data_IF_991194771951
#
_entry.id   IF_991194771951
#
_cell.length_a   1.000
_cell.length_b   1.000
_cell.length_c   1.000
_cell.angle_alpha   90.00
_cell.angle_beta   90.00
_cell.angle_gamma   90.00
#
_symmetry.space_group_name_H-M   'P 1'
#
loop_
_entity.id
_entity.type
_entity.pdbx_description
1 polymer ?
#
# COMPACT_ATOMS: atom_id res chain seq x y z
N UNK A 1 1.94 -1.81 -9.11
CA UNK A 1 1.63 -3.13 -9.47
C UNK A 1 1.12 -3.75 -8.04
N UNK A 2 0.81 -5.15 -8.14
CA UNK A 2 0.13 -6.13 -7.37
C UNK A 2 1.18 -7.47 -7.22
N UNK A 3 1.54 -7.61 -6.06
CA UNK A 3 2.70 -8.88 -6.02
C UNK A 3 1.76 -9.88 -5.15
N UNK A 4 1.25 -10.79 -5.17
CA UNK A 4 0.85 -11.85 -4.44
C UNK A 4 2.17 -13.06 -4.32
N UNK A 5 1.90 -13.79 -2.72
CA UNK A 5 2.18 -15.18 -2.79
C UNK A 5 1.68 -16.36 -3.54
N UNK A 6 2.55 -17.22 -3.08
CA UNK A 6 2.44 -18.76 -3.96
C UNK A 6 0.85 -19.10 -3.43
N UNK A 7 0.43 -18.61 -2.22
CA UNK A 7 -0.85 -19.12 -2.53
C UNK A 7 -2.11 -18.23 -2.52
N UNK A 8 -1.85 -16.75 -3.58
CA UNK A 8 -2.65 -15.69 -3.81
C UNK A 8 -3.13 -14.65 -2.85
N UNK A 9 -2.63 -15.05 -1.83
CA UNK A 9 -2.72 -13.77 -0.71
C UNK A 9 -1.74 -12.36 -1.10
N UNK A 10 -2.31 -11.14 -1.21
CA UNK A 10 -1.63 -10.42 -1.52
C UNK A 10 -0.61 -9.80 -0.24
N UNK A 11 0.50 -9.44 -0.93
CA UNK A 11 1.36 -8.70 -0.30
C UNK A 11 2.01 -7.71 -0.50
N UNK A 12 1.61 -6.65 -1.81
CA UNK A 12 1.73 -5.53 -2.03
C UNK A 12 1.10 -5.20 -3.26
N UNK A 13 0.51 -4.25 -3.19
CA UNK A 13 0.05 -2.74 -3.91
C UNK A 13 0.89 -1.58 -4.19
N UNK A 14 0.86 -1.16 -5.62
CA UNK A 14 1.51 -0.06 -5.38
C UNK A 14 0.70 0.40 -6.88
N UNK A 15 0.78 2.12 -7.02
CA UNK A 15 -0.33 2.91 -7.92
C UNK A 15 0.44 4.38 -7.67
N UNK A 16 -0.06 4.71 -9.16
CA UNK A 16 0.15 5.94 -9.09
C UNK A 16 -0.78 6.79 -8.75
N UNK A 17 -1.36 7.28 -7.51
CA UNK A 17 -2.73 7.58 -6.72
C UNK A 17 -2.53 9.53 -6.98
N UNK A 18 -3.83 9.89 -7.93
CA UNK A 18 -3.53 11.48 -7.65
C UNK A 18 -3.96 12.09 -6.68
N UNK A 19 -2.99 12.98 -6.03
CA UNK A 19 -3.73 13.63 -4.70
C UNK A 19 -2.66 14.79 -4.71
N UNK A 20 -2.21 15.51 -3.19
CA UNK A 20 -1.24 16.42 -3.05
C UNK A 20 -0.30 16.12 -1.67
N UNK A 21 -0.01 15.09 -1.64
CA UNK A 21 0.85 14.80 -0.33
C UNK A 21 1.88 15.63 0.21
N UNK A 22 2.12 17.01 -0.42
CA UNK A 22 3.49 17.70 0.13
C UNK A 22 1.79 19.12 0.53
N UNK A 23 0.76 19.04 0.07
CA UNK A 23 0.36 20.01 0.46
C UNK A 23 0.43 21.49 -0.29
N UNK A 24 1.06 20.39 -1.71
CA UNK A 24 1.32 21.79 -2.87
C UNK A 24 0.20 21.59 -4.21
N UNK A 25 1.00 21.13 -5.28
CA UNK A 25 0.20 21.19 -6.23
C UNK A 25 -0.78 19.57 -6.68
N UNK A 26 -1.43 19.45 -7.39
CA UNK A 26 -1.84 18.18 -7.25
C UNK A 26 -1.47 17.29 -8.22
N UNK A 27 -1.31 16.19 -8.22
CA UNK A 27 -0.52 15.52 -9.26
C UNK A 27 -0.54 13.63 -9.10
N UNK A 28 -0.16 12.83 -10.27
CA UNK A 28 0.07 11.56 -9.83
C UNK A 28 1.58 11.31 -9.05
N UNK A 29 1.37 10.61 -7.67
CA UNK A 29 2.48 10.47 -7.24
C UNK A 29 2.66 9.18 -6.59
N UNK A 30 3.59 8.23 -5.79
CA UNK A 30 3.99 7.24 -6.05
C UNK A 30 2.81 6.72 -4.46
N UNK A 31 2.26 5.65 -4.60
CA UNK A 31 1.29 5.20 -3.59
C UNK A 31 1.22 4.00 -3.33
N UNK A 32 1.25 3.27 -2.23
CA UNK A 32 0.86 1.98 -2.15
C UNK A 32 1.41 1.10 -0.79
N UNK A 33 0.81 0.15 -0.93
CA UNK A 33 1.10 -0.50 0.58
C UNK A 33 1.45 -2.40 0.72
N UNK A 34 2.06 -2.55 1.76
CA UNK A 34 2.24 -3.75 2.10
C UNK A 34 1.20 -4.65 3.16
N UNK A 35 1.15 -6.07 3.00
CA UNK A 35 0.69 -6.75 4.06
C UNK A 35 1.53 -7.67 4.81
N UNK A 36 1.01 -7.50 6.20
CA UNK A 36 2.46 -8.37 6.77
C UNK A 36 1.32 -9.68 7.42
N UNK A 37 0.09 -9.42 7.72
CA UNK A 37 -0.75 -10.05 8.18
C UNK A 37 -1.99 -10.46 7.59
N UNK A 38 -2.76 -11.56 7.96
CA UNK A 38 -3.87 -12.02 7.57
C UNK A 38 -5.10 -12.37 8.53
N UNK A 39 -5.99 -12.48 8.24
CA UNK A 39 -6.81 -13.01 9.44
C UNK A 39 -8.07 -13.76 8.54
N UNK A 40 -8.83 -15.04 8.41
CA UNK A 40 -9.88 -15.56 8.16
C UNK A 40 -11.16 -15.29 8.90
N UNK A 41 -12.03 -14.42 8.38
CA UNK A 41 -13.39 -13.86 9.13
C UNK A 41 -14.53 -15.29 8.40
N UNK A 42 -15.00 -15.86 9.10
CA UNK A 42 -16.57 -16.41 8.21
C UNK A 42 -16.44 -17.09 6.68
N UNK A 43 -14.42 -17.53 6.65
CA UNK A 43 -14.57 -17.91 5.35
C UNK A 43 -13.81 -16.55 4.13
N UNK A 44 -13.24 -15.42 5.03
CA UNK A 44 -13.23 -14.80 3.84
C UNK A 44 -11.72 -14.10 4.64
N UNK A 45 -10.87 -14.24 3.67
CA UNK A 45 -9.51 -13.71 4.21
C UNK A 45 -8.97 -12.63 3.75
N UNK A 46 -8.94 -11.17 5.25
CA UNK A 46 -8.57 -9.91 5.36
C UNK A 46 -7.16 -9.60 5.81
N UNK A 47 -6.58 -8.83 4.86
CA UNK A 47 -5.26 -8.35 5.81
C UNK A 47 -5.60 -7.45 6.66
N UNK A 48 -4.91 -7.93 7.71
CA UNK A 48 -5.29 -7.24 9.31
C UNK A 48 -4.18 -6.34 10.22
N UNK A 49 -2.94 -6.42 9.17
CA UNK A 49 -1.97 -5.55 9.43
C UNK A 49 -0.94 -5.24 8.10
N UNK A 50 -0.66 -4.18 8.32
CA UNK A 50 0.07 -3.59 6.70
C UNK A 50 0.39 -2.38 7.24
N UNK A 51 1.39 -1.85 5.98
CA UNK A 51 2.02 -0.56 5.93
C UNK A 51 1.28 0.44 4.55
N UNK A 52 0.87 1.25 4.80
CA UNK A 52 0.02 2.21 3.55
C UNK A 52 0.89 3.68 3.59
N UNK A 53 1.02 4.13 2.23
CA UNK A 53 1.63 5.50 2.05
C UNK A 53 1.99 6.16 0.80
N UNK A 54 2.10 7.53 1.00
CA UNK A 54 2.45 7.85 -0.20
C UNK A 54 4.45 7.77 -0.34
N UNK A 55 4.63 8.45 -1.53
CA UNK A 55 6.49 8.09 -1.97
C UNK A 55 6.61 6.64 -1.92
N UNK A 56 5.73 6.08 -2.41
CA UNK A 56 6.21 4.29 -2.18
C UNK A 56 7.13 3.79 -2.96
N UNK A 57 8.28 3.04 -2.52
CA UNK A 57 9.09 2.35 -3.05
C UNK A 57 10.29 3.22 -3.37
N UNK A 58 10.19 4.47 -2.41
CA UNK A 58 11.27 5.86 -2.67
C UNK A 58 11.99 5.67 -1.49
N UNK A 59 13.06 7.08 -1.32
CA UNK A 59 13.73 7.30 -0.70
C UNK A 59 12.39 8.35 0.81
N UNK A 60 11.89 8.61 0.44
CA UNK A 60 10.72 9.33 1.18
C UNK A 60 9.48 9.07 1.53
N UNK A 61 9.41 7.28 1.39
CA UNK A 61 8.75 6.45 1.87
C UNK A 61 7.72 6.58 3.28
N UNK A 62 9.30 7.25 4.35
CA UNK A 62 9.05 7.12 5.72
C UNK A 62 7.98 8.21 6.04
N UNK A 63 8.31 9.08 5.51
CA UNK A 63 7.73 10.62 5.41
C UNK A 63 6.04 10.42 4.87
N UNK A 64 5.36 9.43 3.95
CA UNK A 64 4.16 9.34 3.68
C UNK A 64 3.32 8.24 4.15
N UNK A 65 3.61 7.53 4.87
CA UNK A 65 3.19 6.16 5.77
C UNK A 65 2.04 6.52 7.00
N UNK A 66 1.18 6.05 6.92
CA UNK A 66 0.11 6.72 7.58
C UNK A 66 -1.15 4.99 8.74
#
# INVERSE_FOLDING_TARGET
TVAVNAHGRLREVSTRRWGNPDSGEFGLYPFGGAVEEHADFDGVTIATVGRVGWWWGTERQADGEF
#
